data_IF_991641477651
#
_entry.id   IF_991641477651
#
_cell.length_a   1.000
_cell.length_b   1.000
_cell.length_c   1.000
_cell.angle_alpha   90.00
_cell.angle_beta   90.00
_cell.angle_gamma   90.00
#
_symmetry.space_group_name_H-M   'P 1'
#
loop_
_entity.id
_entity.type
_entity.pdbx_description
1 polymer ?
#
# COMPACT_ATOMS: atom_id res chain seq x y z
N UNK A 1 1.72 15.03 16.75
CA UNK A 1 1.12 15.03 16.47
C UNK A 1 1.34 13.25 16.08
N UNK A 2 0.94 12.61 16.11
CA UNK A 2 1.03 10.62 15.87
C UNK A 2 1.56 10.60 14.35
N UNK A 3 2.63 9.71 14.43
CA UNK A 3 3.04 9.39 13.17
C UNK A 3 3.55 7.71 13.40
N UNK A 4 2.73 7.53 12.11
CA UNK A 4 2.58 5.37 11.86
C UNK A 4 3.58 4.85 12.17
N UNK A 5 3.85 4.35 12.63
CA UNK A 5 5.25 3.43 12.17
C UNK A 5 4.86 2.78 11.00
N UNK A 6 5.77 1.95 9.84
CA UNK A 6 5.83 1.43 9.11
C UNK A 6 6.20 0.12 8.90
N UNK A 7 5.82 -1.20 8.63
CA UNK A 7 5.55 -2.07 7.80
C UNK A 7 5.43 -2.59 6.68
N UNK A 8 6.02 -3.23 6.27
CA UNK A 8 6.11 -3.51 5.10
C UNK A 8 6.06 -5.67 5.25
N UNK A 9 4.73 -6.55 4.82
CA UNK A 9 5.27 -7.44 4.47
C UNK A 9 6.21 -7.80 4.10
N UNK A 10 6.97 -9.21 3.95
CA UNK A 10 7.76 -9.93 3.14
C UNK A 10 7.42 -9.77 1.78
N UNK A 11 5.97 -10.37 1.41
CA UNK A 11 5.74 -10.61 0.33
C UNK A 11 5.81 -9.35 -0.49
N UNK A 12 5.91 -8.06 0.12
CA UNK A 12 5.77 -7.13 -0.96
C UNK A 12 6.83 -6.68 -1.56
N UNK A 13 8.10 -7.38 -1.14
CA UNK A 13 9.29 -7.20 -1.80
C UNK A 13 9.20 -8.00 -3.65
N UNK A 14 8.33 -9.52 -3.10
CA UNK A 14 8.29 -10.36 -4.19
C UNK A 14 7.42 -9.18 -5.48
N UNK A 15 6.27 -8.27 -5.03
CA UNK A 15 5.53 -7.22 -5.68
C UNK A 15 6.83 -6.00 -6.53
N UNK A 16 7.54 -5.75 -5.86
CA UNK A 16 8.42 -4.55 -6.33
C UNK A 16 9.72 -5.15 -7.16
N UNK A 17 9.92 -6.88 -6.86
CA UNK A 17 10.87 -7.05 -8.20
C UNK A 17 10.48 -6.68 -9.73
N UNK A 18 9.18 -6.97 -10.11
CA UNK A 18 8.72 -6.43 -11.47
C UNK A 18 8.39 -5.22 -12.09
N UNK A 19 8.78 -3.95 -10.75
CA UNK A 19 8.34 -2.46 -10.99
C UNK A 19 9.91 -2.24 -11.31
N UNK A 20 10.02 -1.43 -12.13
CA UNK A 20 11.37 -0.14 -12.76
C UNK A 20 11.50 0.31 -11.28
N UNK A 21 12.75 0.63 -11.08
CA UNK A 21 13.86 0.93 -10.10
C UNK A 21 12.96 2.72 -9.53
N UNK A 22 12.71 3.58 -10.99
CA UNK A 22 12.20 4.60 -10.58
C UNK A 22 11.14 4.78 -9.77
N UNK A 23 10.05 3.70 -10.33
CA UNK A 23 8.81 3.61 -9.37
C UNK A 23 9.01 3.10 -8.21
N UNK A 24 9.72 2.10 -8.24
CA UNK A 24 10.01 1.81 -7.14
C UNK A 24 10.42 2.65 -5.38
N UNK A 25 11.03 3.68 -6.22
CA UNK A 25 11.26 4.67 -5.41
C UNK A 25 10.10 5.54 -5.00
N UNK A 26 9.50 6.23 -6.00
CA UNK A 26 8.45 6.60 -5.65
C UNK A 26 7.50 5.75 -4.89
N UNK A 27 7.21 4.71 -4.69
CA UNK A 27 6.22 4.10 -4.07
C UNK A 27 6.64 3.29 -2.85
N UNK A 28 8.20 4.03 -2.80
CA UNK A 28 8.66 3.62 -0.83
C UNK A 28 8.27 4.90 -0.72
N UNK A 29 8.53 6.06 -0.86
CA UNK A 29 8.27 7.20 -0.69
C UNK A 29 7.18 7.89 -0.49
N UNK A 30 5.87 7.35 -1.10
CA UNK A 30 4.93 7.42 -1.01
C UNK A 30 4.14 6.61 0.42
N UNK A 31 4.62 5.24 0.05
CA UNK A 31 4.70 4.98 1.53
C UNK A 31 5.03 5.63 2.81
N UNK A 32 6.42 6.16 2.99
CA UNK A 32 7.07 6.99 4.08
C UNK A 32 5.91 7.84 4.09
N UNK A 33 4.91 8.68 3.44
CA UNK A 33 4.30 9.86 3.55
C UNK A 33 3.09 9.73 4.38
N UNK A 34 2.74 7.71 4.17
CA UNK A 34 1.46 7.37 4.76
C UNK A 34 1.89 7.05 5.94
N UNK A 35 3.01 7.32 7.13
CA UNK A 35 3.27 7.34 8.34
C UNK A 35 2.47 8.72 8.84
N UNK A 36 2.46 9.84 7.84
CA UNK A 36 2.04 10.92 8.39
C UNK A 36 0.47 11.34 8.46
N UNK A 37 -0.14 10.71 6.95
CA UNK A 37 -1.31 10.92 7.31
C UNK A 37 -2.26 9.96 6.35
N UNK A 38 -2.47 8.62 7.08
CA UNK A 38 -2.47 7.25 6.22
C UNK A 38 -3.77 7.25 5.50
N UNK A 39 -4.80 8.10 5.81
CA UNK A 39 -6.22 8.63 5.49
C UNK A 39 -6.11 9.73 4.63
N UNK A 40 -5.31 9.77 4.47
CA UNK A 40 -4.98 11.73 3.24
C UNK A 40 -5.61 11.71 1.60
N UNK A 41 -5.50 12.75 1.16
CA UNK A 41 -5.95 12.81 -0.23
C UNK A 41 -5.09 11.30 -0.77
N UNK A 42 -5.61 10.79 -2.04
CA UNK A 42 -5.16 9.73 -2.63
C UNK A 42 -5.41 8.01 -2.08
N UNK A 43 -5.96 8.70 -0.82
CA UNK A 43 -6.05 6.93 0.05
C UNK A 43 -7.45 6.65 0.02
N UNK A 44 -8.31 5.56 -0.78
CA UNK A 44 -9.43 4.81 -0.23
C UNK A 44 -9.59 3.88 0.31
N UNK A 45 -10.40 3.83 1.23
CA UNK A 45 -11.19 2.62 2.41
C UNK A 45 -11.54 1.81 1.51
N UNK A 46 -11.21 0.73 1.53
CA UNK A 46 -11.87 -0.34 0.91
C UNK A 46 -12.68 -1.65 1.80
N UNK A 47 -13.83 -1.17 1.03
CA UNK A 47 -14.73 -2.25 2.22
C UNK A 47 -15.38 -1.32 3.73
N UNK A 48 -15.42 -2.23 4.53
CA UNK A 48 -15.53 -2.32 6.04
C UNK A 48 -14.74 -2.34 6.99
N UNK A 49 -13.70 -2.90 6.57
CA UNK A 49 -12.15 -3.32 7.45
C UNK A 49 -11.04 -1.83 6.96
N UNK A 50 -10.43 -2.00 8.20
CA UNK A 50 -9.73 -0.70 8.22
C UNK A 50 -7.72 -1.11 7.05
N UNK A 51 -9.08 -1.83 5.83
CA UNK A 51 -7.96 -1.62 4.67
C UNK A 51 -8.17 -0.88 3.74
N UNK A 52 -6.63 -0.02 3.34
CA UNK A 52 -6.88 1.24 2.49
C UNK A 52 -5.86 1.46 1.00
N UNK A 53 -6.00 2.01 0.31
CA UNK A 53 -5.40 1.68 -1.22
C UNK A 53 -4.54 3.15 -1.35
N UNK A 54 -3.30 3.62 -1.72
CA UNK A 54 -3.14 5.00 -1.96
C UNK A 54 -2.59 4.56 -3.46
N UNK A 55 -2.97 5.35 -4.27
CA UNK A 55 -2.32 5.49 -5.69
C UNK A 55 -0.73 6.16 -6.09
N UNK A 56 0.06 5.46 -6.40
CA UNK A 56 1.34 6.06 -7.14
C UNK A 56 1.50 5.74 -8.59
N UNK A 57 1.21 6.86 -9.62
CA UNK A 57 1.37 6.77 -10.90
C UNK A 57 0.42 5.13 -11.23
N UNK A 58 0.52 4.47 -11.43
CA UNK A 58 -0.43 2.99 -12.10
C UNK A 58 -0.45 2.06 -11.05
N UNK A 59 0.44 2.23 -9.75
CA UNK A 59 0.62 1.46 -9.32
C UNK A 59 -0.39 2.11 -7.64
N UNK A 60 -0.92 0.71 -6.96
CA UNK A 60 -1.63 0.58 -6.20
C UNK A 60 -0.70 0.05 -4.49
N UNK A 61 -0.94 0.87 -3.91
CA UNK A 61 -0.47 0.50 -2.43
C UNK A 61 -1.35 0.13 -1.37
N UNK A 62 -1.59 -1.14 -1.12
CA UNK A 62 -2.83 -1.39 -0.33
C UNK A 62 -1.76 -1.74 1.05
N UNK A 63 -2.67 -1.12 2.12
CA UNK A 63 -2.29 -1.28 3.71
C UNK A 63 -3.24 -1.25 4.45
N UNK A 64 -2.82 -2.25 5.51
CA UNK A 64 -4.30 -1.80 6.80
C UNK A 64 -3.49 -0.84 8.06
N UNK A 65 -4.70 -0.04 8.72
CA UNK A 65 -3.96 1.11 9.29
C UNK A 65 -4.56 0.36 10.76
N UNK A 66 -3.57 0.04 11.80
CA UNK A 66 -3.46 -0.10 13.35
C UNK A 66 -3.80 0.66 14.37
N UNK A 67 -4.98 1.55 14.26
CA UNK A 67 -4.78 2.68 15.50
C UNK A 67 -4.36 2.14 16.40
N UNK A 68 -4.74 1.67 17.33
CA UNK A 68 -4.32 1.29 18.80
C UNK A 68 -2.56 0.91 18.77
N UNK A 69 -2.25 0.25 17.60
CA UNK A 69 -0.59 0.14 17.84
C UNK A 69 -0.13 1.41 17.28
N UNK A 70 -0.45 2.15 16.67
CA UNK A 70 0.04 2.95 15.73
C UNK A 70 0.85 2.50 14.45
N UNK A 71 0.13 1.96 13.61
CA UNK A 71 1.02 1.30 12.54
C UNK A 71 -0.01 1.36 11.69
N UNK A 72 1.36 0.88 9.68
CA UNK A 72 0.68 0.83 8.57
C UNK A 72 1.61 0.51 8.41
N UNK A 73 0.51 -0.87 7.87
CA UNK A 73 1.32 -2.15 7.51
C UNK A 73 0.82 -2.12 5.87
N UNK A 74 1.51 -2.45 5.45
CA UNK A 74 1.33 -2.62 3.93
C UNK A 74 1.75 -4.21 3.31
N UNK A 75 0.60 -4.25 2.54
CA UNK A 75 0.56 -6.02 2.24
C UNK A 75 0.36 -6.18 1.27
N UNK A 76 0.45 -5.45 0.73
CA UNK A 76 0.45 -5.09 -0.99
C UNK A 76 0.74 -4.63 -2.16
N UNK A 77 1.39 -4.42 -3.07
CA UNK A 77 1.39 -3.59 -3.94
C UNK A 77 1.23 -4.10 -5.26
N UNK A 78 0.51 -3.45 -6.54
CA UNK A 78 0.39 -4.02 -7.53
C UNK A 78 -0.15 -3.21 -8.36
N UNK A 79 -0.11 -3.07 -9.66
CA UNK A 79 0.06 -2.73 -11.22
C UNK A 79 -2.06 -2.62 -10.82
N UNK A 80 -2.59 -1.20 -10.88
CA UNK A 80 -3.61 -0.45 -11.30
C UNK A 80 -4.84 -1.80 -12.01
N UNK A 81 -5.62 -2.42 -11.48
CA UNK A 81 -6.37 -3.65 -12.03
C UNK A 81 -6.09 -4.66 -11.76
N UNK A 82 -4.67 -4.84 -11.35
CA UNK A 82 -4.30 -6.15 -10.86
C UNK A 82 -4.56 -6.27 -8.81
N UNK A 83 -4.65 -5.59 -8.45
CA UNK A 83 -4.34 -5.41 -6.73
C UNK A 83 -6.22 -5.45 -6.77
N UNK A 84 -6.87 -5.07 -7.68
CA UNK A 84 -8.40 -5.23 -6.95
C UNK A 84 -8.76 -6.29 -7.28
N UNK A 85 -8.35 -7.29 -8.41
CA UNK A 85 -8.41 -8.88 -8.61
C UNK A 85 -7.54 -9.73 -7.68
N UNK A 86 -7.08 -8.82 -6.98
CA UNK A 86 -6.04 -9.71 -5.98
C UNK A 86 -6.41 -11.20 -5.33
N UNK A 87 -7.35 -11.63 -5.19
CA UNK A 87 -7.72 -12.91 -5.12
C UNK A 87 -8.14 -13.84 -6.47
N UNK A 88 -8.45 -13.15 -7.51
CA UNK A 88 -9.27 -13.57 -8.70
C UNK A 88 -7.75 -14.07 -9.36
N UNK A 89 -7.21 -14.34 -9.38
CA UNK A 89 -6.77 -14.52 -10.24
C UNK A 89 -6.46 -15.21 -10.82
N UNK A 90 -6.52 -15.00 -10.24
CA UNK A 90 -5.98 -15.26 -10.78
C UNK A 90 -5.61 -15.12 -11.58
N UNK A 91 -5.74 -15.10 -11.42
CA UNK A 91 -4.92 -15.82 -11.87
C UNK A 91 -4.77 -14.77 -12.94
N UNK A 92 -5.05 -14.95 -12.86
CA UNK A 92 -4.64 -14.23 -13.33
C UNK A 92 -4.54 -14.25 -13.63
#
# INVERSE_FOLDING_TARGET
MARYELRVRPSVAKDLRGIPKADVKRILTRMQALRDDPRGPGCEKLGSAELYRARQGVYRIVYEIHDAHIVVEVIRVGHRGEVYHGGQDGGG
#
